data_IF_205188368725
#
_entry.id   IF_205188368725
#
_cell.length_a   1.000
_cell.length_b   1.000
_cell.length_c   1.000
_cell.angle_alpha   90.00
_cell.angle_beta   90.00
_cell.angle_gamma   90.00
#
_symmetry.space_group_name_H-M   'P 1'
#
loop_
_entity.id
_entity.type
_entity.pdbx_description
1 polymer ?
#
# COMPACT_ATOMS: atom_id res chain seq x y z
N UNK A 1 -36.65 -9.99 49.32
CA UNK A 1 -36.85 -9.97 48.31
C UNK A 1 -37.19 -9.20 47.33
N UNK A 2 -36.16 -9.51 46.15
CA UNK A 2 -36.31 -8.64 44.65
C UNK A 2 -36.08 -7.04 44.42
N UNK A 3 -35.14 -7.08 43.66
CA UNK A 3 -34.28 -5.89 43.52
C UNK A 3 -32.90 -5.96 42.76
N UNK A 4 -32.63 -7.00 41.83
CA UNK A 4 -31.75 -6.77 41.21
C UNK A 4 -31.79 -6.15 39.83
N UNK A 5 -30.83 -4.75 40.03
CA UNK A 5 -30.49 -3.74 38.83
C UNK A 5 -29.41 -4.25 37.79
N UNK A 6 -29.65 -4.78 37.16
CA UNK A 6 -28.97 -5.49 36.15
C UNK A 6 -28.48 -4.28 34.96
N UNK A 7 -27.41 -3.35 35.41
CA UNK A 7 -26.63 -2.59 34.71
C UNK A 7 -26.09 -3.10 33.31
N UNK A 8 -27.14 -3.15 32.49
CA UNK A 8 -25.87 -3.35 31.08
C UNK A 8 -25.21 -2.09 30.46
N UNK A 9 -23.82 -2.73 30.72
CA UNK A 9 -22.88 -1.93 29.99
C UNK A 9 -22.84 -2.14 28.69
N UNK A 10 -23.45 -0.85 27.97
CA UNK A 10 -23.17 -1.49 26.29
C UNK A 10 -21.92 -0.99 26.01
N UNK A 11 -21.12 -1.94 25.94
CA UNK A 11 -19.63 -1.79 25.14
C UNK A 11 -20.13 -1.44 23.54
N UNK A 12 -19.92 -0.49 22.97
CA UNK A 12 -20.30 0.30 21.87
C UNK A 12 -18.44 0.23 21.21
N UNK A 13 -18.50 -0.92 20.73
CA UNK A 13 -17.23 -1.40 19.68
C UNK A 13 -17.30 -0.57 18.74
N UNK A 14 -16.96 0.74 18.70
CA UNK A 14 -16.05 1.42 17.58
C UNK A 14 -15.33 0.40 16.48
N UNK A 15 -16.30 0.33 15.21
CA UNK A 15 -15.82 -0.10 13.93
C UNK A 15 -14.64 0.39 13.79
N UNK A 16 -13.33 -0.31 13.95
CA UNK A 16 -12.18 0.40 12.96
C UNK A 16 -12.47 0.23 11.35
N UNK A 17 -13.23 1.20 10.81
CA UNK A 17 -13.09 1.10 8.92
C UNK A 17 -11.51 1.34 9.01
N UNK A 18 -10.95 0.50 8.55
CA UNK A 18 -10.09 0.20 7.60
C UNK A 18 -9.87 0.92 6.52
N UNK A 19 -9.27 2.26 6.77
CA UNK A 19 -9.50 3.08 5.68
C UNK A 19 -7.84 2.58 4.98
N UNK A 20 -8.15 1.87 3.78
CA UNK A 20 -7.13 1.16 2.57
C UNK A 20 -7.78 0.98 1.45
N UNK A 21 -6.89 1.12 0.76
CA UNK A 21 -7.13 0.91 -0.96
C UNK A 21 -6.08 -0.03 -1.82
N UNK A 22 -7.03 -0.65 -2.73
CA UNK A 22 -6.16 -1.93 -3.77
C UNK A 22 -6.03 -1.42 -4.86
N UNK A 23 -5.04 -1.63 -5.38
CA UNK A 23 -4.58 -1.09 -7.21
C UNK A 23 -4.16 -2.28 -7.88
N UNK A 24 -4.97 -2.28 -9.13
CA UNK A 24 -4.14 -3.40 -9.87
C UNK A 24 -3.13 -2.34 -10.91
N UNK A 25 -2.05 -2.82 -11.25
CA UNK A 25 -1.06 -2.23 -11.99
C UNK A 25 -0.51 -3.32 -12.63
N UNK A 26 -0.69 -3.11 -14.13
CA UNK A 26 -0.30 -4.08 -15.16
C UNK A 26 -0.69 -5.80 -14.16
N UNK A 27 1.17 -6.61 -13.75
CA UNK A 27 0.67 -7.52 -13.30
C UNK A 27 0.99 -7.10 -11.47
N UNK A 28 1.08 -6.60 -11.01
CA UNK A 28 1.24 -5.95 -9.70
C UNK A 28 -0.07 -5.62 -9.23
N UNK A 29 -0.49 -6.23 -7.73
CA UNK A 29 -1.30 -5.84 -7.36
C UNK A 29 -1.06 -5.43 -5.83
N UNK A 30 -1.31 -3.91 -5.59
CA UNK A 30 -0.89 -3.39 -4.49
C UNK A 30 -2.48 -3.17 -3.65
N UNK A 31 -1.85 -3.20 -2.26
CA UNK A 31 -2.98 -3.02 -1.22
C UNK A 31 -2.15 -2.35 -0.46
N UNK A 32 -2.52 -1.01 0.16
CA UNK A 32 -2.74 0.13 1.22
C UNK A 32 -3.13 0.14 2.08
N UNK A 33 -2.91 -0.37 2.88
CA UNK A 33 -3.90 0.01 4.78
C UNK A 33 -3.53 0.69 5.64
N UNK A 34 -4.80 1.72 5.94
CA UNK A 34 -3.81 2.56 7.28
C UNK A 34 -3.30 2.21 8.11
N UNK A 35 -2.31 2.35 8.49
CA UNK A 35 -1.35 1.69 9.68
C UNK A 35 -0.70 0.71 9.46
N UNK A 36 -0.50 -0.06 8.04
CA UNK A 36 0.18 -0.90 8.01
C UNK A 36 1.30 -0.68 6.69
N UNK A 37 1.99 -1.27 6.48
CA UNK A 37 2.99 -1.73 5.41
C UNK A 37 2.34 -2.32 4.03
N UNK A 38 2.45 -1.08 3.36
CA UNK A 38 1.34 -2.04 1.72
C UNK A 38 2.36 -2.75 1.17
N UNK A 39 1.15 -4.19 0.70
CA UNK A 39 1.76 -5.06 0.08
C UNK A 39 1.80 -4.97 -1.30
N UNK A 40 2.46 -5.56 -1.84
CA UNK A 40 2.76 -6.20 -3.75
C UNK A 40 2.54 -7.43 -3.79
N UNK A 41 1.39 -7.85 -4.47
CA UNK A 41 1.66 -9.32 -4.83
C UNK A 41 1.28 -10.50 -3.86
N UNK A 42 0.89 -10.00 -2.58
CA UNK A 42 0.74 -10.45 -1.52
C UNK A 42 1.75 -10.77 -0.48
N UNK A 43 2.84 -9.72 -0.88
CA UNK A 43 4.06 -9.82 -0.35
C UNK A 43 4.35 -8.32 0.50
N UNK A 44 4.59 -8.24 1.46
CA UNK A 44 4.63 -6.57 2.49
C UNK A 44 6.01 -6.14 2.21
N UNK A 45 6.15 -4.76 1.78
CA UNK A 45 7.00 -4.32 1.80
C UNK A 45 8.31 -4.20 3.15
N UNK A 46 9.29 -3.91 2.92
CA UNK A 46 10.06 -3.76 4.41
C UNK A 46 10.73 -2.11 4.51
N UNK A 47 10.12 -1.35 3.65
CA UNK A 47 10.60 0.11 4.06
C UNK A 47 9.35 0.82 3.21
N UNK A 48 8.92 1.79 3.46
CA UNK A 48 7.65 2.18 3.18
C UNK A 48 7.82 3.48 2.96
N UNK A 49 7.53 5.09 2.43
CA UNK A 49 7.41 6.20 2.77
C UNK A 49 6.29 6.80 2.01
N UNK A 50 5.72 7.29 2.18
CA UNK A 50 4.24 7.86 2.17
C UNK A 50 4.56 9.44 2.33
N UNK A 51 4.32 10.23 0.68
CA UNK A 51 3.98 11.39 0.67
C UNK A 51 2.90 12.17 0.27
N UNK A 52 1.93 12.98 1.24
CA UNK A 52 1.25 13.41 0.43
C UNK A 52 1.62 14.37 -1.01
N UNK A 53 0.61 14.59 -2.16
CA UNK A 53 1.21 15.76 -2.72
C UNK A 53 -0.44 16.58 -3.04
N UNK A 54 -0.18 17.80 -2.67
CA UNK A 54 -1.07 18.39 -3.08
C UNK A 54 -2.53 17.64 -2.12
N UNK A 55 -3.62 18.61 -2.90
CA UNK A 55 -5.04 18.11 -3.01
C UNK A 55 -5.21 16.73 -3.12
N UNK A 56 -5.81 15.52 -2.38
CA UNK A 56 -5.86 14.27 -2.98
C UNK A 56 -4.52 13.47 -4.02
N UNK A 57 -3.29 14.28 -3.65
CA UNK A 57 -2.20 13.13 -4.57
C UNK A 57 -1.41 12.31 -3.25
N UNK A 58 -0.90 11.35 -3.75
CA UNK A 58 -0.10 10.35 -2.79
C UNK A 58 0.87 9.89 -3.57
N UNK A 59 1.51 9.95 -3.01
CA UNK A 59 3.53 9.19 -3.32
C UNK A 59 3.79 8.29 -2.54
N UNK A 60 4.40 7.10 -2.60
CA UNK A 60 4.63 5.80 -1.92
C UNK A 60 6.03 5.61 -2.65
N UNK A 61 6.89 5.38 -1.83
CA UNK A 61 8.18 4.85 -2.24
C UNK A 61 8.25 3.52 -1.11
N UNK A 62 8.76 2.66 -1.85
CA UNK A 62 8.52 1.25 -1.11
C UNK A 62 9.71 0.26 -1.42
N UNK A 63 10.35 -0.40 -0.59
CA UNK A 63 10.97 -1.41 -1.13
C UNK A 63 10.87 -3.00 -0.55
N UNK A 64 11.31 -3.86 -1.48
CA UNK A 64 11.33 -5.39 -0.69
C UNK A 64 12.99 -6.00 -0.99
N UNK A 65 13.44 -5.94 0.06
CA UNK A 65 14.29 -6.62 0.10
C UNK A 65 14.80 -7.79 1.44
N UNK A 66 14.94 -8.82 1.66
CA UNK A 66 14.90 -9.70 -0.19
C UNK A 66 13.54 -9.66 -0.60
N UNK A 67 13.14 -9.99 -1.77
CA UNK A 67 11.89 -10.33 -2.27
C UNK A 67 11.78 -11.96 -1.89
N UNK A 68 10.63 -12.53 -2.23
CA UNK A 68 10.51 -14.71 -2.19
C UNK A 68 11.46 -14.84 -2.86
N UNK A 69 11.63 -14.39 -4.19
CA UNK A 69 12.35 -14.69 -5.12
C UNK A 69 13.86 -14.53 -5.35
N UNK A 70 14.28 -13.99 -4.11
CA UNK A 70 15.96 -13.76 -3.33
C UNK A 70 16.15 -12.02 -4.70
N UNK A 71 15.42 -11.45 -4.88
CA UNK A 71 15.52 -10.21 -5.72
C UNK A 71 15.23 -9.01 -4.67
N UNK A 72 16.14 -8.13 -5.15
CA UNK A 72 15.42 -6.91 -4.38
C UNK A 72 14.47 -5.67 -5.24
N UNK A 73 13.59 -5.13 -5.14
CA UNK A 73 12.77 -4.49 -5.87
C UNK A 73 12.84 -3.13 -4.96
N UNK A 74 12.47 -2.03 -6.16
CA UNK A 74 12.11 -0.48 -5.45
C UNK A 74 10.53 -0.45 -6.37
N UNK A 75 9.95 -0.17 -5.74
CA UNK A 75 8.43 0.61 -6.37
C UNK A 75 8.10 1.88 -5.79
N UNK A 76 7.51 2.61 -7.02
CA UNK A 76 7.28 3.90 -6.35
C UNK A 76 5.53 4.04 -6.97
N UNK A 77 4.29 4.00 -5.75
CA UNK A 77 3.56 4.48 -6.24
C UNK A 77 2.91 5.59 -6.62
N UNK A 78 2.74 6.53 -7.91
CA UNK A 78 1.74 7.64 -7.94
C UNK A 78 0.64 8.02 -7.98
N UNK A 79 -0.04 8.85 -7.10
CA UNK A 79 -1.73 9.31 -7.59
C UNK A 79 -1.49 10.45 -8.07
N UNK A 80 -1.86 11.04 -9.01
CA UNK A 80 -1.41 12.81 -9.30
C UNK A 80 -2.36 13.75 -9.08
N UNK A 81 -1.94 14.66 -8.22
CA UNK A 81 -3.28 15.50 -7.53
C UNK A 81 -4.29 15.59 -8.69
N UNK A 82 -4.96 16.31 -7.99
CA UNK A 82 -6.43 16.54 -8.92
C UNK A 82 -6.64 15.46 -10.22
N UNK A 83 -6.22 14.11 -10.38
CA UNK A 83 -6.49 13.30 -11.47
C UNK A 83 -6.79 12.01 -10.56
N UNK A 84 -7.68 11.03 -11.50
CA UNK A 84 -7.71 9.83 -11.66
C UNK A 84 -6.62 8.49 -11.90
N UNK A 85 -5.29 9.92 -12.44
CA UNK A 85 -4.35 9.28 -13.09
C UNK A 85 -3.44 8.73 -12.03
N UNK A 86 -2.97 7.12 -11.88
CA UNK A 86 -1.94 6.76 -11.01
C UNK A 86 -1.29 5.41 -12.03
N UNK A 87 -0.09 5.67 -11.57
CA UNK A 87 0.98 4.63 -12.14
C UNK A 87 1.98 4.10 -10.87
N UNK A 88 2.54 3.01 -10.99
CA UNK A 88 3.45 2.08 -10.35
C UNK A 88 4.61 2.05 -11.31
N UNK A 89 6.11 2.60 -10.74
CA UNK A 89 7.16 2.50 -11.09
C UNK A 89 7.88 1.52 -10.33
N UNK A 90 8.38 0.62 -11.29
CA UNK A 90 8.48 -0.74 -10.32
C UNK A 90 10.34 -1.01 -10.81
N UNK A 91 11.52 -1.26 -10.08
CA UNK A 91 13.14 -1.41 -10.37
C UNK A 91 13.27 -2.74 -9.84
N UNK A 92 13.88 -3.47 -10.57
CA UNK A 92 15.13 -4.40 -9.59
C UNK A 92 16.47 -3.13 -9.27
N UNK A 93 16.50 -3.59 -8.08
CA UNK A 93 17.39 -2.91 -6.97
C UNK A 93 18.69 -4.04 -7.64
N UNK A 94 19.78 -3.43 -7.73
CA UNK A 94 21.04 -3.67 -8.12
C UNK A 94 21.95 -4.09 -7.06
N UNK A 95 22.55 -5.46 -7.37
CA UNK A 95 23.44 -5.51 -6.18
C UNK A 95 24.87 -4.91 -6.61
N UNK A 96 25.00 -4.38 -7.64
CA UNK A 96 26.57 -3.55 -8.39
C UNK A 96 26.15 -2.94 -9.69
N UNK A 97 26.81 -1.53 -9.34
CA UNK A 97 26.55 -0.56 -10.01
C UNK A 97 26.64 -1.03 -11.96
N UNK A 98 27.41 -1.79 -11.89
CA UNK A 98 27.83 -1.92 -13.12
C UNK A 98 26.59 -3.25 -14.13
N UNK A 99 25.76 -3.46 -13.48
CA UNK A 99 24.77 -4.22 -13.85
C UNK A 99 23.27 -3.05 -14.50
N UNK A 100 23.20 -4.00 -15.48
CA UNK A 100 22.07 -3.25 -16.35
C UNK A 100 20.51 -3.13 -15.69
N UNK A 101 20.10 -1.44 -15.41
CA UNK A 101 19.08 -1.30 -14.79
C UNK A 101 17.88 -1.96 -15.38
N UNK A 102 16.83 -2.32 -14.61
CA UNK A 102 15.25 -3.25 -15.05
C UNK A 102 14.61 -2.32 -14.62
N UNK A 103 13.68 -1.49 -15.03
CA UNK A 103 12.88 -0.61 -14.85
C UNK A 103 11.53 -0.95 -15.93
N UNK A 104 10.38 -1.04 -14.96
CA UNK A 104 8.99 -0.90 -15.65
C UNK A 104 7.86 0.24 -14.89
N UNK A 105 7.13 0.87 -16.12
CA UNK A 105 6.15 1.66 -15.83
C UNK A 105 4.90 1.13 -16.02
N UNK A 106 3.99 0.89 -14.87
CA UNK A 106 2.91 0.13 -14.69
C UNK A 106 1.19 1.16 -14.76
N UNK A 107 0.75 1.74 -15.60
CA UNK A 107 -0.83 2.06 -15.25
C UNK A 107 -1.88 1.34 -14.31
N UNK A 108 -1.62 2.12 -13.27
CA UNK A 108 -2.73 1.35 -12.45
C UNK A 108 -4.21 1.66 -12.46
N UNK A 109 -5.10 1.24 -11.89
CA UNK A 109 -6.90 1.01 -11.77
C UNK A 109 -7.08 0.72 -9.91
N UNK A 110 -7.99 1.36 -9.65
CA UNK A 110 -8.08 1.53 -8.27
C UNK A 110 -9.05 0.01 -8.41
N UNK A 111 -9.20 -0.94 -7.70
CA UNK A 111 -10.67 -1.84 -7.56
C UNK A 111 -11.54 -1.26 -6.31
N UNK A 112 -12.64 -1.79 -6.67
CA UNK A 112 -13.62 -1.37 -5.94
C UNK A 112 -13.83 -2.63 -5.18
N UNK A 113 -13.59 -2.72 -3.59
CA UNK A 113 -13.57 -4.19 -3.07
C UNK A 113 -15.31 -4.11 -2.68
#
# INVERSE_FOLDING_TARGET
MRGIIFLLAVFSACSAWADGFTVKCGGYTMVANQGELSTINGERVTSQKITELGTNGLKIDMGIMPAKDGNNYGFEYIRRPGTETRFLNVQLLQNSMDAPKIIGSFPCKKIVD
#
